data_IF_915313991496
#
_entry.id   IF_915313991496
#
_cell.length_a   1.000
_cell.length_b   1.000
_cell.length_c   1.000
_cell.angle_alpha   90.00
_cell.angle_beta   90.00
_cell.angle_gamma   90.00
#
_symmetry.space_group_name_H-M   'P 1'
#
loop_
_entity.id
_entity.type
_entity.pdbx_description
1 polymer ?
#
# COMPACT_ATOMS: atom_id res chain seq x y z
N UNK A 1 -18.61 -91.44 12.67
CA UNK A 1 -17.32 -90.95 11.83
C UNK A 1 -17.49 -89.43 11.64
N UNK A 2 -16.94 -88.37 12.26
CA UNK A 2 -17.47 -87.09 12.68
C UNK A 2 -16.14 -86.03 12.27
N UNK A 3 -15.55 -86.02 11.34
CA UNK A 3 -14.20 -85.28 10.89
C UNK A 3 -14.66 -83.83 11.36
N UNK A 4 -13.46 -83.37 12.12
CA UNK A 4 -13.18 -82.16 13.24
C UNK A 4 -12.40 -81.47 12.13
N UNK A 5 -13.16 -80.20 11.55
CA UNK A 5 -12.20 -79.46 10.95
C UNK A 5 -12.07 -77.86 11.70
N UNK A 6 -10.56 -78.21 11.95
CA UNK A 6 -9.89 -76.76 12.77
C UNK A 6 -9.58 -75.77 11.63
N UNK A 7 -10.50 -74.75 11.79
CA UNK A 7 -10.32 -73.24 11.34
C UNK A 7 -9.21 -72.67 12.35
N UNK A 8 -7.81 -72.54 11.77
CA UNK A 8 -7.08 -71.26 12.00
C UNK A 8 -7.60 -69.81 11.69
N UNK A 9 -8.29 -68.95 12.44
CA UNK A 9 -8.10 -67.65 12.60
C UNK A 9 -6.57 -66.82 12.67
N UNK A 10 -6.23 -66.81 11.52
CA UNK A 10 -4.95 -65.82 11.28
C UNK A 10 -5.62 -64.19 11.56
N UNK A 11 -5.51 -63.51 12.50
CA UNK A 11 -5.29 -62.10 12.76
C UNK A 11 -4.34 -61.27 11.90
N UNK A 12 -4.73 -60.47 10.59
CA UNK A 12 -4.24 -59.54 10.35
C UNK A 12 -4.29 -58.60 10.71
N UNK A 13 -3.02 -57.43 11.32
CA UNK A 13 -2.68 -56.49 11.18
C UNK A 13 -2.88 -55.58 10.60
N UNK A 14 -3.40 -54.88 10.57
CA UNK A 14 -3.96 -53.90 9.18
C UNK A 14 -3.15 -52.62 9.84
N UNK A 15 -1.44 -52.55 9.29
CA UNK A 15 -0.60 -51.04 9.75
C UNK A 15 -1.93 -49.66 8.48
N UNK A 16 -2.54 -49.09 9.40
CA UNK A 16 -2.71 -47.73 8.16
C UNK A 16 -1.85 -47.06 8.43
N UNK A 17 -1.03 -46.36 7.17
CA UNK A 17 -0.58 -45.15 7.03
C UNK A 17 -1.05 -44.19 8.07
N UNK A 18 -0.51 -43.29 8.38
CA UNK A 18 -0.31 -41.81 9.08
C UNK A 18 -0.64 -41.01 7.63
N UNK A 19 -1.68 -40.34 6.95
CA UNK A 19 -1.53 -39.36 6.19
C UNK A 19 -1.22 -38.39 6.81
N UNK A 20 0.32 -37.63 7.06
CA UNK A 20 0.93 -36.52 7.24
C UNK A 20 0.25 -35.22 6.17
N UNK A 21 -0.52 -34.86 6.83
CA UNK A 21 -0.91 -33.22 6.45
C UNK A 21 0.54 -32.66 6.09
N UNK A 22 1.10 -32.37 5.15
CA UNK A 22 1.76 -31.07 4.68
C UNK A 22 1.38 -29.70 4.77
N UNK A 23 1.47 -29.17 5.42
CA UNK A 23 1.40 -27.73 5.75
C UNK A 23 1.87 -27.30 4.68
N UNK A 24 1.50 -26.82 3.32
CA UNK A 24 2.16 -25.86 2.46
C UNK A 24 2.02 -24.58 3.20
N UNK A 25 3.17 -24.29 3.71
CA UNK A 25 3.33 -22.78 3.92
C UNK A 25 3.45 -21.91 2.51
N UNK A 26 2.47 -21.54 2.46
CA UNK A 26 2.75 -20.37 0.91
C UNK A 26 3.82 -19.52 1.66
N UNK A 27 5.36 -19.88 1.41
CA UNK A 27 5.87 -19.17 1.15
C UNK A 27 5.86 -17.97 -0.08
N UNK A 28 5.31 -16.52 0.26
CA UNK A 28 5.24 -15.46 -0.12
C UNK A 28 6.75 -15.24 -0.70
N UNK A 29 6.97 -15.42 -2.26
CA UNK A 29 8.32 -14.94 -1.85
C UNK A 29 8.41 -13.63 -2.69
N UNK A 30 9.30 -12.96 -1.88
CA UNK A 30 9.61 -11.38 -1.99
C UNK A 30 9.08 -10.98 -3.61
N UNK A 31 8.66 -10.49 -3.74
CA UNK A 31 8.62 -9.63 -5.43
C UNK A 31 10.15 -8.41 -5.37
N UNK A 32 11.23 -9.17 -6.28
CA UNK A 32 11.70 -8.38 -6.83
C UNK A 32 11.26 -6.97 -7.59
N UNK A 33 11.11 -5.94 -7.10
CA UNK A 33 10.75 -4.37 -7.37
C UNK A 33 11.96 -3.87 -8.67
N UNK A 34 11.46 -4.31 -10.10
CA UNK A 34 12.42 -3.95 -10.65
C UNK A 34 13.47 -2.39 -11.12
N UNK A 35 12.95 -1.72 -9.97
CA UNK A 35 13.31 -0.40 -9.77
C UNK A 35 13.35 0.29 -8.94
N UNK A 36 13.89 1.57 -8.82
CA UNK A 36 13.31 2.62 -7.45
C UNK A 36 12.92 4.43 -8.46
N UNK A 37 11.69 4.63 -8.08
CA UNK A 37 11.18 5.53 -8.51
C UNK A 37 11.62 6.81 -7.58
N UNK A 38 12.24 7.92 -7.71
CA UNK A 38 12.50 9.03 -7.29
C UNK A 38 11.17 9.69 -7.44
N UNK A 39 10.89 10.14 -5.89
CA UNK A 39 10.25 10.78 -5.96
C UNK A 39 10.37 11.97 -5.37
N UNK A 40 10.33 13.38 -5.62
CA UNK A 40 10.38 14.54 -4.92
C UNK A 40 9.41 15.87 -5.28
N UNK A 41 9.68 16.85 -4.26
CA UNK A 41 8.65 17.51 -4.10
C UNK A 41 9.31 19.30 -4.22
N UNK A 42 8.96 19.95 -5.00
CA UNK A 42 9.57 21.41 -4.87
C UNK A 42 9.22 22.04 -3.26
N UNK A 43 8.36 21.91 -2.30
CA UNK A 43 8.22 22.13 -0.94
C UNK A 43 8.98 22.14 -0.28
N UNK A 44 9.80 20.64 -0.20
CA UNK A 44 10.44 20.09 0.65
C UNK A 44 11.58 19.39 0.46
N UNK A 45 12.47 19.52 0.82
CA UNK A 45 13.32 17.59 0.47
C UNK A 45 13.50 16.98 1.48
N UNK A 46 14.10 15.65 1.25
CA UNK A 46 13.90 14.15 1.88
C UNK A 46 14.26 15.03 3.92
N UNK A 47 13.78 14.70 4.56
CA UNK A 47 13.86 14.66 5.91
C UNK A 47 14.14 16.34 6.49
N UNK A 48 13.56 17.57 5.39
CA UNK A 48 13.36 18.76 5.94
C UNK A 48 11.55 18.69 6.64
N UNK A 49 11.91 20.08 7.12
CA UNK A 49 10.32 20.30 7.73
C UNK A 49 9.64 20.69 6.78
N UNK A 50 8.22 19.75 6.74
CA UNK A 50 6.82 20.54 5.34
C UNK A 50 6.63 22.02 5.93
N UNK A 51 6.45 22.90 5.00
CA UNK A 51 5.72 24.01 5.06
C UNK A 51 4.40 23.95 5.92
N UNK A 52 4.73 25.32 6.61
CA UNK A 52 3.10 25.33 7.63
C UNK A 52 1.81 25.23 6.43
N UNK A 53 1.68 25.73 5.06
CA UNK A 53 1.03 25.83 4.28
C UNK A 53 0.25 24.31 4.08
N UNK A 54 0.48 23.59 4.06
CA UNK A 54 0.39 22.27 3.28
C UNK A 54 0.30 21.18 4.85
N UNK A 55 -0.19 22.03 5.86
CA UNK A 55 -0.28 21.42 7.37
C UNK A 55 -1.90 21.82 7.49
N UNK A 56 -2.09 20.87 9.00
CA UNK A 56 -3.46 21.83 9.64
C UNK A 56 -3.31 23.30 10.22
N UNK A 57 -1.81 23.59 10.39
CA UNK A 57 -1.91 24.88 10.92
C UNK A 57 -1.68 26.11 9.90
N UNK A 58 -1.62 25.97 8.43
CA UNK A 58 -1.88 26.61 7.14
C UNK A 58 -3.60 26.38 6.51
N UNK A 59 -2.92 26.59 5.13
CA UNK A 59 -3.98 26.48 4.30
C UNK A 59 -4.44 25.07 4.26
N UNK A 60 -3.67 23.91 4.43
CA UNK A 60 -3.74 22.65 4.79
C UNK A 60 -4.36 22.29 3.02
N UNK A 61 -3.43 22.79 2.04
CA UNK A 61 -3.12 21.99 0.51
C UNK A 61 -2.47 20.95 0.89
N UNK A 62 -2.65 20.08 -0.63
CA UNK A 62 -1.67 18.92 -1.04
C UNK A 62 -0.38 19.58 -1.78
N UNK A 63 0.89 19.21 -0.92
CA UNK A 63 1.95 19.54 -1.63
C UNK A 63 2.12 19.09 -3.39
N UNK A 64 2.40 19.68 -3.93
CA UNK A 64 3.43 19.39 -5.10
C UNK A 64 4.23 18.55 -5.63
N UNK A 65 4.27 17.02 -6.15
CA UNK A 65 4.89 15.97 -5.94
C UNK A 65 5.64 15.70 -8.09
N UNK A 66 7.14 15.78 -7.90
CA UNK A 66 7.10 14.95 -9.17
C UNK A 66 8.03 13.94 -9.29
N UNK A 67 7.73 12.96 -9.85
CA UNK A 67 8.37 11.59 -9.59
C UNK A 67 9.19 11.21 -11.46
N UNK A 68 10.29 10.47 -11.33
CA UNK A 68 10.92 10.03 -12.50
C UNK A 68 11.38 8.60 -12.12
N UNK A 69 11.65 7.87 -13.36
CA UNK A 69 12.17 6.63 -12.78
C UNK A 69 11.18 5.32 -12.98
N UNK A 70 9.79 5.61 -13.32
CA UNK A 70 8.70 4.68 -13.86
C UNK A 70 9.10 3.58 -14.60
N UNK A 71 8.66 2.70 -14.32
CA UNK A 71 9.24 1.32 -15.68
C UNK A 71 8.37 1.10 -16.60
N UNK A 72 8.49 1.66 -17.79
CA UNK A 72 7.81 0.86 -19.18
C UNK A 72 6.76 0.22 -18.72
N UNK A 73 6.74 -0.84 -17.86
CA UNK A 73 5.86 -1.98 -17.18
C UNK A 73 4.74 -1.52 -16.82
N UNK A 74 5.08 -0.75 -15.73
CA UNK A 74 4.08 0.23 -15.22
C UNK A 74 2.74 0.25 -16.37
N UNK A 75 1.74 0.60 -15.80
CA UNK A 75 0.32 0.48 -16.22
C UNK A 75 -0.18 2.26 -15.56
N UNK A 76 0.15 1.93 -14.40
CA UNK A 76 -0.79 2.97 -13.30
C UNK A 76 -0.06 2.83 -12.06
N UNK A 77 0.08 4.29 -11.34
CA UNK A 77 0.68 4.77 -10.36
C UNK A 77 -0.41 4.58 -9.19
N UNK A 78 0.06 4.27 -7.95
CA UNK A 78 -0.77 4.79 -6.60
C UNK A 78 0.40 5.58 -5.55
N UNK A 79 -0.18 6.48 -5.15
CA UNK A 79 0.59 7.45 -4.00
C UNK A 79 -0.22 7.03 -2.87
N UNK A 80 0.49 6.70 -1.62
CA UNK A 80 -0.26 6.93 0.04
C UNK A 80 0.39 8.32 0.58
N UNK A 81 0.20 8.67 1.19
CA UNK A 81 1.03 9.62 2.50
C UNK A 81 0.51 9.32 3.68
N UNK A 82 1.40 8.83 4.37
CA UNK A 82 1.03 8.44 6.24
C UNK A 82 2.09 9.24 6.91
N UNK A 83 1.89 9.00 8.32
CA UNK A 83 2.27 9.24 9.81
C UNK A 83 2.81 7.90 10.36
N UNK A 84 3.43 7.21 10.72
CA UNK A 84 3.66 5.94 11.35
C UNK A 84 4.10 6.49 12.73
N UNK A 85 4.06 7.55 13.50
CA UNK A 85 4.63 8.33 14.85
C UNK A 85 3.25 8.38 15.37
N UNK A 86 2.03 8.62 14.70
CA UNK A 86 1.13 8.91 15.03
C UNK A 86 0.26 8.06 16.56
N UNK A 87 -0.09 8.60 17.43
CA UNK A 87 -0.52 7.46 18.34
C UNK A 87 -0.89 6.57 19.15
N UNK A 88 -2.01 6.60 17.59
CA UNK A 88 -2.83 5.00 17.54
C UNK A 88 -2.23 4.34 16.10
N UNK A 89 -1.09 4.48 15.95
CA UNK A 89 -0.59 4.33 15.27
C UNK A 89 -0.54 4.37 13.82
N UNK A 90 -0.26 4.03 12.81
CA UNK A 90 -0.18 4.53 11.25
C UNK A 90 -1.72 5.40 11.16
N UNK A 91 -1.32 6.90 10.69
CA UNK A 91 -2.44 7.72 10.10
C UNK A 91 -2.24 8.17 9.09
N UNK A 92 -3.54 7.74 8.01
CA UNK A 92 -3.39 8.05 6.74
C UNK A 92 -4.06 9.69 6.21
N UNK A 93 -2.77 9.95 5.12
CA UNK A 93 -2.73 11.32 5.21
C UNK A 93 -3.90 11.56 3.68
N UNK A 94 -3.25 10.87 2.79
CA UNK A 94 -3.83 10.63 1.29
C UNK A 94 -3.63 9.60 0.65
N UNK A 95 -4.85 9.25 -0.14
CA UNK A 95 -4.46 7.83 -1.19
C UNK A 95 -5.07 8.49 -2.04
N UNK A 96 -4.37 7.92 -3.37
CA UNK A 96 -4.58 8.04 -4.88
C UNK A 96 -4.14 6.81 -5.18
N UNK A 97 -4.71 6.69 -6.38
CA UNK A 97 -4.74 5.16 -7.37
C UNK A 97 -5.08 5.05 -8.26
N UNK A 98 -4.81 4.16 -9.29
CA UNK A 98 -4.72 4.04 -11.01
C UNK A 98 -5.06 5.42 -11.74
N UNK A 99 -3.61 5.93 -11.11
CA UNK A 99 -3.48 7.22 -12.03
C UNK A 99 -2.38 6.89 -12.96
N UNK A 100 -2.49 7.10 -14.52
CA UNK A 100 -2.01 7.07 -15.58
C UNK A 100 -0.23 6.62 -15.30
N UNK A 101 0.37 5.83 -15.92
CA UNK A 101 1.85 5.85 -15.63
C UNK A 101 2.74 6.98 -16.02
N UNK A 102 2.12 7.42 -17.59
CA UNK A 102 2.71 8.76 -17.84
C UNK A 102 2.52 10.19 -17.44
N UNK A 103 1.83 9.61 -16.33
CA UNK A 103 2.06 11.51 -15.25
C UNK A 103 3.55 11.14 -14.80
N UNK A 104 4.07 12.42 -14.40
CA UNK A 104 5.10 12.36 -14.14
C UNK A 104 5.35 13.65 -13.20
N UNK A 105 4.06 14.26 -12.39
CA UNK A 105 3.92 15.13 -10.63
C UNK A 105 2.23 15.41 -11.09
N UNK A 106 2.20 15.88 -9.69
CA UNK A 106 1.24 16.73 -9.49
C UNK A 106 1.40 18.06 -8.99
N UNK A 107 0.63 18.96 -9.22
CA UNK A 107 0.29 20.54 -8.88
C UNK A 107 -0.08 20.20 -7.31
N UNK A 108 0.62 21.38 -6.89
CA UNK A 108 0.12 22.03 -5.59
C UNK A 108 -1.31 21.61 -5.49
N UNK A 109 -2.23 21.78 -4.15
CA UNK A 109 -3.89 22.42 -3.93
C UNK A 109 -4.80 21.32 -5.07
N UNK A 110 -4.07 19.78 -5.00
CA UNK A 110 -5.50 19.37 -5.89
C UNK A 110 -6.71 19.15 -5.14
N UNK A 111 -7.81 19.28 -5.44
CA UNK A 111 -8.73 19.45 -5.29
C UNK A 111 -9.34 18.33 -4.54
N UNK A 112 -10.18 18.33 -3.31
CA UNK A 112 -10.49 16.93 -2.73
C UNK A 112 -11.81 16.28 -3.36
N UNK A 113 -11.82 15.63 -4.55
CA UNK A 113 -12.99 15.06 -5.61
C UNK A 113 -12.44 13.40 -5.37
N UNK A 114 -13.20 12.73 -5.74
CA UNK A 114 -13.08 11.43 -6.24
C UNK A 114 -12.77 11.07 -7.80
N UNK A 115 -12.50 12.05 -8.17
CA UNK A 115 -11.93 11.35 -9.33
C UNK A 115 -10.91 12.28 -10.52
N UNK A 116 -9.73 12.51 -9.89
CA UNK A 116 -8.86 13.30 -10.69
C UNK A 116 -8.82 13.65 -12.41
N UNK A 117 -8.81 14.96 -12.65
CA UNK A 117 -8.81 15.55 -13.76
C UNK A 117 -6.86 14.64 -14.77
N UNK A 118 -6.34 14.64 -13.84
CA UNK A 118 -5.08 13.51 -14.55
C UNK A 118 -5.67 12.35 -15.00
N UNK A 119 -6.37 11.58 -14.82
CA UNK A 119 -6.75 10.54 -14.21
C UNK A 119 -6.97 9.26 -12.68
N UNK A 120 -7.45 8.32 -12.74
CA UNK A 120 -7.15 7.82 -11.21
C UNK A 120 -8.50 8.54 -10.42
N UNK A 121 -8.24 8.33 -9.17
CA UNK A 121 -9.09 8.34 -8.07
C UNK A 121 -8.51 8.95 -7.22
N UNK A 122 -9.14 9.64 -5.88
CA UNK A 122 -8.84 9.41 -4.48
C UNK A 122 -9.46 8.82 -3.55
N UNK A 123 -9.18 8.45 -2.50
CA UNK A 123 -9.40 7.18 -1.99
C UNK A 123 -9.88 8.14 -0.34
N UNK A 124 -10.48 7.94 0.77
CA UNK A 124 -10.37 8.08 2.18
C UNK A 124 -9.20 7.70 2.67
N UNK A 125 -9.13 9.45 3.63
CA UNK A 125 -7.99 9.47 4.40
C UNK A 125 -8.40 8.88 5.98
N UNK A 126 -7.65 9.19 6.89
CA UNK A 126 -8.11 8.46 8.56
C UNK A 126 -8.62 10.18 8.72
N UNK A 127 -9.20 11.38 8.50
CA UNK A 127 -10.14 12.25 8.83
C UNK A 127 -11.38 11.80 7.81
N UNK A 128 -11.53 10.84 7.81
CA UNK A 128 -12.83 11.06 7.15
C UNK A 128 -13.48 11.34 5.62
N UNK A 129 -12.28 11.70 5.17
CA UNK A 129 -12.42 12.76 3.81
C UNK A 129 -11.56 11.88 2.77
N UNK A 130 -12.09 12.72 1.37
CA UNK A 130 -11.26 12.16 0.09
C UNK A 130 -10.67 13.50 -0.08
N UNK A 131 -9.37 12.52 -0.36
CA UNK A 131 -8.02 13.80 -0.81
C UNK A 131 -7.11 13.49 0.52
N UNK A 132 -6.12 15.08 0.02
CA UNK A 132 -5.39 15.05 0.72
C UNK A 132 -5.70 15.63 2.53
N UNK A 133 -5.43 15.12 3.51
CA UNK A 133 -5.26 15.62 4.61
C UNK A 133 -3.87 15.90 5.08
N UNK A 134 -3.34 17.34 5.79
CA UNK A 134 -1.85 17.90 6.09
C UNK A 134 -1.28 17.13 7.81
N UNK A 135 0.10 17.22 7.70
CA UNK A 135 0.21 16.79 9.09
C UNK A 135 -0.46 17.79 10.28
N UNK A 136 -0.91 16.94 11.05
CA UNK A 136 -1.60 17.97 12.33
C UNK A 136 -0.96 16.95 13.32
N UNK A 137 0.04 16.63 13.83
CA UNK A 137 0.72 16.00 15.71
C UNK A 137 0.34 16.40 16.24
N UNK A 138 -0.31 15.97 17.31
CA UNK A 138 -0.42 16.64 18.65
C UNK A 138 0.03 16.97 19.56
N UNK A 139 1.37 16.40 19.68
CA UNK A 139 2.61 17.40 20.21
C UNK A 139 3.93 16.55 19.35
N UNK A 140 5.19 17.46 19.80
CA UNK A 140 6.22 16.76 19.13
C UNK A 140 6.71 16.66 17.79
N UNK A 141 7.60 16.19 17.31
CA UNK A 141 8.00 15.99 15.47
C UNK A 141 7.61 14.89 15.30
N UNK A 142 6.64 14.40 13.88
CA UNK A 142 6.31 12.97 13.11
C UNK A 142 6.82 13.16 11.88
N UNK A 143 6.40 12.15 12.06
CA UNK A 143 7.62 12.24 9.94
C UNK A 143 6.18 11.57 9.18
N UNK A 144 6.30 12.23 8.24
CA UNK A 144 5.14 12.06 7.22
C UNK A 144 5.96 11.52 5.93
N UNK A 145 5.67 10.08 5.02
CA UNK A 145 6.07 9.44 4.38
C UNK A 145 5.13 9.69 3.03
N UNK A 146 5.11 10.20 2.02
CA UNK A 146 5.18 9.65 0.56
C UNK A 146 5.46 9.11 0.07
N UNK A 147 4.26 8.02 -0.31
CA UNK A 147 4.89 6.88 -0.96
C UNK A 147 4.11 6.34 -2.57
N UNK A 148 5.03 6.74 -3.15
CA UNK A 148 5.06 5.92 -4.85
C UNK A 148 4.94 4.77 -4.96
N UNK A 149 3.85 4.15 -5.76
CA UNK A 149 4.09 2.73 -6.47
C UNK A 149 3.54 2.43 -7.84
N UNK A 150 4.14 1.95 -8.69
CA UNK A 150 3.77 1.62 -10.11
C UNK A 150 3.40 0.09 -10.20
N UNK A 151 2.72 0.18 -10.54
CA UNK A 151 1.96 -1.27 -11.04
C UNK A 151 1.79 -1.90 -12.18
N UNK A 152 1.39 -3.04 -12.67
CA UNK A 152 1.50 -3.34 -14.18
C UNK A 152 0.16 -3.29 -14.27
N UNK A 153 -0.84 -3.26 -13.59
CA UNK A 153 -2.06 -3.11 -13.86
C UNK A 153 -3.09 -2.01 -13.50
N UNK A 154 -4.23 -1.89 -13.60
CA UNK A 154 -4.96 -1.04 -12.73
C UNK A 154 -6.02 -1.61 -11.73
N UNK A 155 -6.52 -1.27 -10.66
CA UNK A 155 -6.87 -1.59 -9.84
C UNK A 155 -8.62 -1.45 -9.96
N UNK A 156 -8.84 -2.70 -9.16
CA UNK A 156 -10.37 -2.88 -9.59
C UNK A 156 -10.79 -2.36 -8.47
N UNK A 157 -10.61 -1.12 -8.06
CA UNK A 157 -11.50 -0.19 -7.15
C UNK A 157 -11.92 1.40 -7.40
N UNK A 158 -13.40 1.49 -6.82
CA UNK A 158 -13.72 2.67 -7.02
C UNK A 158 -13.67 3.45 -5.93
N UNK A 159 -13.50 4.81 -6.44
CA UNK A 159 -13.15 6.04 -5.89
C UNK A 159 -13.94 5.77 -4.17
N UNK A 160 -13.17 6.25 -3.75
CA UNK A 160 -13.16 6.96 -1.78
C UNK A 160 -12.51 4.74 -0.93
N UNK A 161 -11.85 4.23 -1.72
CA UNK A 161 -11.06 3.30 -1.47
C UNK A 161 -10.12 3.69 -0.19
N UNK A 162 -9.86 2.94 0.48
CA UNK A 162 -8.78 3.08 1.99
C UNK A 162 -7.75 2.74 1.77
N UNK A 163 -6.55 2.77 2.24
CA UNK A 163 -5.04 2.69 1.99
C UNK A 163 -4.96 1.14 2.13
N UNK A 164 -6.00 0.23 3.30
CA UNK A 164 -5.63 -1.10 3.02
C UNK A 164 -6.57 -1.94 2.23
N UNK A 165 -7.47 -1.49 1.57
CA UNK A 165 -7.74 -2.03 0.32
C UNK A 165 -6.82 -1.94 -0.75
N UNK A 166 -6.73 -0.43 -1.04
CA UNK A 166 -5.77 -0.29 -2.27
C UNK A 166 -4.44 -1.08 -2.06
N UNK A 167 -3.58 -1.29 -1.12
CA UNK A 167 -2.66 -2.21 -0.44
C UNK A 167 -2.68 -3.59 -1.08
N UNK A 168 -4.30 -4.08 -0.12
CA UNK A 168 -4.52 -5.70 -0.69
C UNK A 168 -4.46 -5.60 -2.33
N UNK A 169 -4.94 -4.64 -2.47
CA UNK A 169 -4.98 -4.44 -4.69
C UNK A 169 -3.76 -4.78 -5.50
N UNK A 170 -3.12 -3.59 -4.80
CA UNK A 170 -1.36 -3.76 -5.10
C UNK A 170 -0.76 -5.37 -4.48
N UNK A 171 -1.23 -5.89 -4.24
CA UNK A 171 -0.32 -7.23 -4.08
C UNK A 171 -0.29 -8.07 -5.37
N UNK A 172 0.93 -8.50 -5.53
CA UNK A 172 1.75 -9.25 -6.63
C UNK A 172 1.27 -8.69 -8.12
N UNK A 173 1.35 -7.39 -7.83
CA UNK A 173 1.12 -6.16 -9.14
C UNK A 173 2.54 -4.87 -9.06
N UNK A 174 3.39 -4.85 -7.78
CA UNK A 174 4.20 -3.81 -7.55
C UNK A 174 5.36 -4.21 -8.88
N UNK A 175 5.54 -3.35 -9.42
CA UNK A 175 6.65 -3.18 -10.47
C UNK A 175 7.72 -2.05 -10.13
N UNK A 176 7.63 -1.53 -9.52
CA UNK A 176 8.71 -0.31 -8.76
C UNK A 176 7.92 0.58 -7.36
N UNK A 177 8.51 1.37 -6.64
CA UNK A 177 8.49 2.60 -5.55
C UNK A 177 8.99 2.95 -5.09
N UNK A 178 8.60 4.41 -4.74
CA UNK A 178 9.93 5.26 -4.34
C UNK A 178 9.21 5.78 -2.86
N UNK A 179 9.74 6.67 -2.02
CA UNK A 179 8.98 7.68 -0.98
C UNK A 179 10.14 8.95 -1.26
N UNK A 180 9.40 9.96 -0.38
CA UNK A 180 9.64 11.36 -0.06
C UNK A 180 9.47 11.17 1.61
N UNK A 181 10.05 11.49 2.35
CA UNK A 181 9.72 11.67 3.84
C UNK A 181 10.07 13.17 4.01
N UNK A 182 8.89 13.77 4.55
CA UNK A 182 9.47 15.17 5.02
C UNK A 182 8.78 15.05 6.81
N UNK A 183 9.34 15.91 7.54
CA UNK A 183 8.49 16.17 8.81
C UNK A 183 7.83 16.75 8.98
N UNK A 184 7.17 17.43 10.50
CA UNK A 184 5.92 18.37 10.77
C UNK A 184 6.51 18.46 12.74
N UNK A 185 5.99 19.71 13.12
CA UNK A 185 6.17 19.82 14.66
C UNK A 185 5.37 20.67 15.02
N UNK A 186 4.61 19.95 16.09
CA UNK A 186 3.56 21.21 16.83
C UNK A 186 3.88 21.44 18.10
#
# INVERSE_FOLDING_TARGET
MTLLLLMLLVAGCSTRPKLSAQNSASTSTPQTTDGSIKLTSAAFKEGESIPRQYTCDGVNVSPPLEWSGVPKSAKTLAIIADDPDAPSGTWVHWVIYNLPAENIGMVENLPATENLKAGGFQGNNDFGKIGYGGPCPPSGTHRYFFKIYALDNELPLKAGATKAEVEKAMEGHLVAQGQLMGTYRK
#
